data_IF_216344256989
#
_entry.id   IF_216344256989
#
_cell.length_a   1.000
_cell.length_b   1.000
_cell.length_c   1.000
_cell.angle_alpha   90.00
_cell.angle_beta   90.00
_cell.angle_gamma   90.00
#
_symmetry.space_group_name_H-M   'P 1'
#
loop_
_entity.id
_entity.type
_entity.pdbx_description
1 polymer ?
#
# COMPACT_ATOMS: atom_id res chain seq x y z
N UNK A 1 -29.13 0.50 -11.27
CA UNK A 1 -28.03 0.89 -10.92
C UNK A 1 -28.26 -0.24 -9.35
N UNK A 2 -27.14 -0.52 -9.49
CA UNK A 2 -27.04 -1.68 -8.29
C UNK A 2 -26.55 -0.69 -6.85
N UNK A 3 -27.37 -1.17 -6.12
CA UNK A 3 -27.44 -0.64 -4.62
C UNK A 3 -26.41 -0.64 -4.03
N UNK A 4 -25.17 0.02 -4.22
CA UNK A 4 -23.59 -0.84 -3.69
C UNK A 4 -24.21 -0.67 -2.06
N UNK A 5 -24.44 -1.71 -1.20
CA UNK A 5 -25.03 -1.57 0.20
C UNK A 5 -23.43 -0.73 0.95
N UNK A 6 -23.20 0.12 1.67
CA UNK A 6 -22.08 0.31 2.20
C UNK A 6 -21.59 -0.50 3.42
N UNK A 7 -20.65 -1.20 3.59
CA UNK A 7 -20.14 -1.99 4.84
C UNK A 7 -20.59 -1.07 6.02
N UNK A 8 -20.82 -2.06 6.70
CA UNK A 8 -21.44 -1.60 8.36
C UNK A 8 -19.97 -1.68 9.04
N UNK A 9 -19.97 -1.35 10.29
CA UNK A 9 -18.82 -1.51 11.53
C UNK A 9 -18.94 -2.97 11.65
N UNK A 10 -19.83 -3.38 11.91
CA UNK A 10 -20.29 -5.03 11.99
C UNK A 10 -19.73 -6.11 10.84
N UNK A 11 -20.23 -5.75 9.74
CA UNK A 11 -19.57 -6.42 8.74
C UNK A 11 -18.34 -6.30 8.77
N UNK A 12 -17.57 -5.22 8.40
CA UNK A 12 -16.12 -4.95 8.87
C UNK A 12 -15.07 -5.82 9.80
N UNK A 13 -15.84 -5.86 10.88
CA UNK A 13 -15.26 -6.74 12.03
C UNK A 13 -15.44 -8.21 11.61
N UNK A 14 -16.48 -8.45 11.12
CA UNK A 14 -17.23 -10.06 10.54
C UNK A 14 -15.94 -10.40 9.67
N UNK A 15 -15.63 -9.74 8.19
CA UNK A 15 -14.76 -9.66 7.49
C UNK A 15 -13.30 -9.60 7.72
N UNK A 16 -12.77 -9.16 8.88
CA UNK A 16 -11.85 -9.09 8.97
C UNK A 16 -11.39 -10.56 9.84
N UNK A 17 -11.84 -10.62 10.51
CA UNK A 17 -11.94 -11.86 11.67
C UNK A 17 -11.92 -13.52 10.74
N UNK A 18 -12.83 -13.16 9.86
CA UNK A 18 -12.90 -14.61 9.05
C UNK A 18 -11.88 -14.41 8.15
N UNK A 19 -11.30 -13.75 6.76
CA UNK A 19 -10.00 -13.37 6.59
C UNK A 19 -8.71 -13.59 7.13
N UNK A 20 -8.64 -13.22 8.72
CA UNK A 20 -7.38 -13.50 9.96
C UNK A 20 -7.88 -14.78 10.27
N UNK A 21 -8.35 -15.83 10.10
CA UNK A 21 -8.64 -17.05 10.89
C UNK A 21 -8.52 -17.67 9.44
N UNK A 22 -9.01 -17.85 8.18
CA UNK A 22 -8.84 -18.52 6.80
C UNK A 22 -7.07 -17.87 6.80
N UNK A 23 -6.11 -16.92 6.84
CA UNK A 23 -5.42 -16.91 6.41
C UNK A 23 -3.95 -17.43 7.76
N UNK A 24 -4.59 -17.92 8.62
CA UNK A 24 -3.86 -18.69 9.48
C UNK A 24 -4.13 -20.21 9.40
N UNK A 25 -5.23 -20.63 9.07
CA UNK A 25 -5.76 -22.02 9.53
C UNK A 25 -6.33 -22.09 7.91
N UNK A 26 -5.76 -22.32 6.68
CA UNK A 26 -6.46 -22.43 5.46
C UNK A 26 -7.48 -24.19 5.18
N UNK A 27 -8.25 -23.69 4.48
CA UNK A 27 -8.88 -25.34 4.54
C UNK A 27 -9.62 -25.71 5.89
N UNK A 28 -10.08 -24.80 6.40
CA UNK A 28 -11.08 -25.20 7.35
C UNK A 28 -12.67 -25.45 6.82
N UNK A 29 -13.46 -26.61 7.62
CA UNK A 29 -15.01 -26.90 7.30
C UNK A 29 -15.45 -25.62 7.58
N UNK A 30 -16.39 -25.81 6.99
CA UNK A 30 -17.96 -24.81 7.39
C UNK A 30 -18.27 -24.56 9.05
N UNK A 31 -17.98 -25.93 9.69
CA UNK A 31 -18.61 -26.03 11.08
C UNK A 31 -17.19 -25.26 11.63
N UNK A 32 -15.94 -25.70 11.31
CA UNK A 32 -15.08 -24.92 12.37
C UNK A 32 -15.25 -23.15 12.10
N UNK A 33 -15.48 -22.90 11.21
CA UNK A 33 -15.54 -21.57 10.96
C UNK A 33 -16.64 -21.49 12.03
N UNK A 34 -17.71 -21.60 12.23
CA UNK A 34 -18.96 -21.52 12.87
C UNK A 34 -19.02 -21.36 14.00
N UNK A 35 -18.39 -22.47 14.55
CA UNK A 35 -17.38 -22.47 16.22
C UNK A 35 -16.02 -21.46 16.29
N UNK A 36 -15.65 -21.00 15.53
CA UNK A 36 -14.62 -19.70 15.90
C UNK A 36 -15.51 -18.50 16.03
N UNK A 37 -16.56 -18.49 15.19
CA UNK A 37 -16.98 -17.45 15.46
C UNK A 37 -18.24 -17.31 16.44
N UNK A 38 -18.91 -18.57 17.11
CA UNK A 38 -19.63 -18.54 18.27
C UNK A 38 -19.00 -18.13 19.69
N UNK A 39 -17.39 -18.02 19.67
CA UNK A 39 -16.74 -17.37 20.65
C UNK A 39 -16.61 -16.11 20.51
N UNK A 40 -16.70 -15.56 19.04
CA UNK A 40 -15.44 -14.00 18.91
C UNK A 40 -16.99 -13.10 18.46
N UNK A 41 -18.24 -13.36 17.62
CA UNK A 41 -19.17 -12.85 17.34
C UNK A 41 -20.51 -13.76 17.08
N UNK A 42 -20.89 -13.14 18.55
CA UNK A 42 -22.58 -14.02 19.07
C UNK A 42 -23.30 -13.69 17.93
N UNK A 43 -24.41 -14.57 17.04
CA UNK A 43 -24.72 -13.67 16.30
C UNK A 43 -24.79 -14.35 14.79
N UNK A 44 -23.25 -14.72 14.50
CA UNK A 44 -22.54 -15.42 12.90
C UNK A 44 -23.62 -16.58 13.15
N UNK A 45 -23.81 -17.22 11.82
CA UNK A 45 -24.29 -17.97 11.20
C UNK A 45 -24.23 -18.58 9.55
N UNK A 46 -24.55 -19.25 9.40
CA UNK A 46 -24.63 -20.19 8.14
C UNK A 46 -24.61 -19.27 6.83
N UNK A 47 -25.96 -18.81 7.41
CA UNK A 47 -26.35 -17.52 6.11
C UNK A 47 -25.24 -15.96 6.24
N UNK A 48 -24.99 -15.59 7.00
CA UNK A 48 -24.16 -14.78 7.56
C UNK A 48 -23.12 -15.14 6.39
N UNK A 49 -22.16 -16.56 7.05
CA UNK A 49 -20.95 -16.74 5.94
C UNK A 49 -21.11 -16.86 4.74
N UNK A 50 -22.29 -17.68 3.99
CA UNK A 50 -22.25 -17.32 2.41
C UNK A 50 -22.96 -15.65 2.30
N UNK A 51 -23.36 -15.30 2.77
CA UNK A 51 -23.38 -13.36 2.39
C UNK A 51 -22.34 -12.21 2.49
N UNK A 52 -21.44 -12.73 3.56
CA UNK A 52 -19.88 -12.09 3.67
C UNK A 52 -19.16 -12.71 2.02
N UNK A 53 -19.45 -13.94 1.92
CA UNK A 53 -18.30 -14.58 1.20
C UNK A 53 -18.85 -13.87 -0.51
N UNK A 54 -20.41 -13.82 -0.78
CA UNK A 54 -20.96 -13.16 -2.00
C UNK A 54 -20.13 -11.52 -2.06
N UNK A 55 -20.63 -11.11 -0.82
CA UNK A 55 -20.13 -9.38 -1.02
C UNK A 55 -18.06 -9.56 -1.09
N UNK A 56 -17.76 -10.41 -0.64
CA UNK A 56 -16.46 -10.24 -0.38
C UNK A 56 -16.22 -10.22 -2.12
N UNK A 57 -16.87 -11.38 -2.83
CA UNK A 57 -16.77 -11.97 -4.49
C UNK A 57 -17.10 -10.56 -5.11
N UNK A 58 -17.94 -10.36 -4.94
CA UNK A 58 -19.21 -9.61 -6.08
C UNK A 58 -18.71 -7.90 -5.64
N UNK A 59 -18.48 -7.51 -4.67
CA UNK A 59 -18.13 -6.12 -4.17
C UNK A 59 -16.91 -5.66 -4.01
N UNK A 60 -15.80 -6.58 -3.79
CA UNK A 60 -14.35 -6.13 -3.78
C UNK A 60 -13.37 -7.70 -4.27
N UNK A 61 -14.17 -8.73 -4.98
CA UNK A 61 -13.35 -9.28 -6.06
C UNK A 61 -12.29 -9.96 -4.51
N UNK A 62 -12.95 -10.43 -3.66
CA UNK A 62 -12.18 -11.34 -2.45
C UNK A 62 -12.53 -12.19 -2.73
N UNK A 63 -11.74 -13.51 -2.74
CA UNK A 63 -11.87 -14.89 -3.27
C UNK A 63 -12.20 -15.82 -1.60
N UNK A 64 -13.40 -16.59 -1.59
CA UNK A 64 -12.86 -17.75 -0.50
C UNK A 64 -13.63 -18.92 -0.88
N UNK A 65 -12.76 -19.75 -1.00
CA UNK A 65 -12.93 -21.00 -2.01
C UNK A 65 -12.93 -22.05 -1.02
N UNK A 66 -13.65 -23.11 -1.18
CA UNK A 66 -13.72 -24.25 -1.05
C UNK A 66 -12.71 -25.52 -1.76
N UNK A 67 -11.82 -25.91 -0.67
CA UNK A 67 -10.79 -26.79 -2.04
C UNK A 67 -11.24 -28.34 -1.47
N UNK A 68 -12.11 -28.97 -2.27
CA UNK A 68 -12.50 -30.40 -2.22
C UNK A 68 -11.36 -31.69 -1.83
N UNK A 69 -10.06 -31.16 -2.24
CA UNK A 69 -9.08 -31.57 -2.13
C UNK A 69 -8.08 -32.23 -0.47
N UNK A 70 -8.88 -31.02 -0.12
CA UNK A 70 -7.96 -30.22 1.38
C UNK A 70 -9.71 -30.27 2.46
N UNK A 71 -10.68 -30.50 2.03
CA UNK A 71 -11.88 -30.42 2.42
C UNK A 71 -12.50 -29.28 3.13
N UNK A 72 -11.82 -28.09 2.75
CA UNK A 72 -11.83 -27.02 3.50
C UNK A 72 -11.90 -25.53 2.59
N UNK A 73 -12.36 -24.81 3.36
CA UNK A 73 -12.45 -23.39 3.14
C UNK A 73 -11.13 -22.43 3.14
N UNK A 74 -10.45 -21.61 2.09
CA UNK A 74 -9.62 -20.82 2.15
C UNK A 74 -9.65 -19.48 1.36
N UNK A 75 -8.68 -18.54 2.04
CA UNK A 75 -8.87 -17.05 1.10
C UNK A 75 -7.61 -17.36 0.12
N UNK A 76 -8.63 -17.61 -1.14
CA UNK A 76 -7.72 -17.60 -2.33
C UNK A 76 -6.86 -16.15 -2.86
N UNK A 77 -5.72 -16.05 -2.57
CA UNK A 77 -4.82 -14.87 -2.21
C UNK A 77 -5.05 -14.79 -4.20
N UNK A 78 -4.47 -15.57 -5.06
CA UNK A 78 -4.19 -15.54 -6.00
C UNK A 78 -5.35 -15.26 -7.07
N UNK A 79 -6.00 -15.53 -6.73
CA UNK A 79 -7.04 -15.05 -7.78
C UNK A 79 -8.08 -14.11 -7.27
N UNK A 80 -7.54 -13.54 -6.11
CA UNK A 80 -8.18 -12.41 -5.31
C UNK A 80 -8.01 -11.64 -6.58
N UNK A 81 -9.18 -9.70 -6.44
CA UNK A 81 -8.98 -8.86 -7.13
C UNK A 81 -7.72 -7.78 -5.45
N UNK A 82 -6.81 -7.21 -6.09
CA UNK A 82 -5.56 -6.51 -5.07
C UNK A 82 -6.32 -7.21 -3.59
N UNK A 83 -5.79 -8.38 -3.49
CA UNK A 83 -5.99 -8.64 -1.59
C UNK A 83 -5.63 -8.08 -0.73
N UNK A 84 -4.12 -7.72 -0.88
CA UNK A 84 -3.15 -6.52 -0.22
C UNK A 84 -4.39 -5.30 -0.24
N UNK A 85 -3.99 -4.59 -1.04
CA UNK A 85 -4.92 -3.29 -0.69
C UNK A 85 -6.14 -3.47 0.10
N UNK A 86 -6.47 -4.86 0.00
CA UNK A 86 -8.22 -4.90 0.85
C UNK A 86 -8.03 -4.55 2.18
N UNK A 87 -7.20 -5.83 2.52
CA UNK A 87 -6.28 -6.21 3.70
C UNK A 87 -6.12 -4.75 4.53
N UNK A 88 -5.19 -4.13 3.85
CA UNK A 88 -4.50 -2.93 4.70
C UNK A 88 -6.01 -1.85 5.09
N UNK A 89 -6.86 -1.95 3.96
CA UNK A 89 -8.06 -0.96 3.73
C UNK A 89 -9.24 -1.85 5.08
N UNK A 90 -9.15 -3.03 5.55
CA UNK A 90 -9.65 -3.71 6.28
C UNK A 90 -9.18 -3.31 7.74
N UNK A 91 -8.17 -3.52 8.05
CA UNK A 91 -6.98 -2.97 8.73
C UNK A 91 -7.08 -1.38 9.87
N UNK A 92 -7.19 -0.86 8.66
CA UNK A 92 -7.95 0.78 9.05
C UNK A 92 -9.03 1.04 9.58
N UNK A 93 -9.91 0.45 9.42
CA UNK A 93 -11.15 0.39 9.01
C UNK A 93 -11.49 0.01 10.51
N UNK A 94 -10.97 -1.69 11.02
CA UNK A 94 -11.09 -2.56 12.18
C UNK A 94 -10.63 -1.55 13.35
N UNK A 95 -9.79 -0.81 12.93
CA UNK A 95 -8.86 0.15 14.20
C UNK A 95 -9.82 1.04 14.34
N UNK A 96 -10.40 1.69 13.41
CA UNK A 96 -11.32 2.94 13.53
C UNK A 96 -12.20 2.44 14.19
N UNK A 97 -12.98 1.51 14.22
CA UNK A 97 -14.07 0.54 15.14
C UNK A 97 -13.70 0.39 15.98
N UNK A 98 -12.42 -0.09 16.92
CA UNK A 98 -11.92 -0.36 18.12
C UNK A 98 -12.13 0.86 18.96
N UNK A 99 -11.81 1.86 18.24
CA UNK A 99 -11.60 3.01 19.06
C UNK A 99 -12.75 3.77 18.87
N UNK A 100 -14.17 4.20 18.03
CA UNK A 100 -15.18 4.48 17.94
C UNK A 100 -15.80 3.70 18.98
N UNK A 101 -16.21 2.40 19.17
CA UNK A 101 -16.49 1.18 20.48
C UNK A 101 -16.39 2.41 21.70
N UNK A 102 -15.26 2.69 21.84
CA UNK A 102 -14.95 2.60 23.24
C UNK A 102 -15.08 4.44 23.38
N UNK A 103 -15.32 5.57 22.93
CA UNK A 103 -16.14 6.45 22.33
C UNK A 103 -17.22 6.19 23.06
N UNK A 104 -17.93 5.74 22.70
CA UNK A 104 -19.23 5.63 23.72
C UNK A 104 -19.58 5.24 25.01
N UNK A 105 -18.51 4.09 25.89
CA UNK A 105 -17.94 4.04 26.61
C UNK A 105 -17.37 4.88 27.78
N UNK A 106 -17.29 6.33 27.45
CA UNK A 106 -16.42 7.54 28.14
C UNK A 106 -15.02 6.40 28.20
N UNK A 107 -14.61 5.72 27.74
CA UNK A 107 -12.76 5.90 28.22
C UNK A 107 -12.40 6.65 27.40
N UNK A 108 -11.59 7.72 27.54
CA UNK A 108 -10.49 7.88 26.54
C UNK A 108 -9.93 7.44 25.82
N UNK A 109 -9.93 6.45 24.87
CA UNK A 109 -9.03 5.49 23.98
C UNK A 109 -8.25 6.12 23.78
N UNK A 110 -8.11 7.10 23.20
CA UNK A 110 -7.09 8.17 22.39
C UNK A 110 -6.06 8.94 23.50
N UNK A 111 -6.45 8.95 24.60
CA UNK A 111 -5.38 9.46 25.41
C UNK A 111 -4.29 8.20 25.50
N UNK A 112 -4.77 7.23 25.36
CA UNK A 112 -3.64 5.92 25.41
C UNK A 112 -3.06 6.16 23.65
N UNK A 113 -3.46 6.52 22.85
CA UNK A 113 -2.60 6.35 21.41
C UNK A 113 -2.56 8.09 21.07
N UNK A 114 -1.12 7.84 20.45
CA UNK A 114 0.02 8.28 20.03
C UNK A 114 -0.43 8.52 18.42
N UNK A 115 -0.29 9.15 17.34
CA UNK A 115 -0.08 9.21 15.91
C UNK A 115 1.12 10.08 15.71
N UNK A 116 1.86 9.37 14.72
CA UNK A 116 3.11 10.26 14.16
C UNK A 116 2.86 11.22 13.49
N UNK A 117 1.82 11.50 12.96
CA UNK A 117 1.52 12.70 11.92
C UNK A 117 0.06 13.23 11.97
N UNK A 118 0.30 14.26 12.00
CA UNK A 118 -1.25 15.22 11.97
C UNK A 118 -2.19 14.64 10.96
N UNK A 119 -3.65 14.80 11.22
CA UNK A 119 -4.81 14.07 10.53
C UNK A 119 -4.84 15.39 9.27
N UNK A 120 -4.45 15.14 8.16
CA UNK A 120 -5.11 16.25 6.83
C UNK A 120 -6.05 15.87 6.54
N UNK A 121 -7.63 15.88 7.05
CA UNK A 121 -8.67 15.92 6.65
C UNK A 121 -9.66 17.13 5.75
N UNK A 122 -8.68 17.99 6.08
CA UNK A 122 -8.61 19.08 4.93
C UNK A 122 -8.58 18.52 3.24
N UNK A 123 -8.17 17.97 3.54
CA UNK A 123 -7.78 17.10 1.62
C UNK A 123 -8.70 16.31 1.30
N UNK A 124 -9.64 15.65 1.94
CA UNK A 124 -10.08 14.36 1.95
C UNK A 124 -11.46 14.94 1.08
N UNK A 125 -11.60 16.21 0.76
CA UNK A 125 -12.42 16.79 -1.03
C UNK A 125 -12.16 16.18 -1.78
N UNK A 126 -10.28 16.60 -1.87
CA UNK A 126 -9.66 16.63 -2.89
C UNK A 126 -9.15 15.08 -3.68
N UNK A 127 -9.10 14.01 -2.39
CA UNK A 127 -8.85 12.84 -2.62
C UNK A 127 -10.31 11.93 -3.56
N UNK A 128 -11.77 12.90 -2.95
CA UNK A 128 -12.97 12.21 -3.35
C UNK A 128 -12.90 12.66 -5.03
N UNK A 129 -12.24 14.27 -5.29
CA UNK A 129 -12.74 14.52 -6.76
C UNK A 129 -11.68 13.29 -7.78
N UNK A 130 -9.92 13.25 -7.03
CA UNK A 130 -9.46 12.56 -7.67
C UNK A 130 -10.25 11.10 -8.36
N UNK A 131 -10.61 10.53 -7.39
CA UNK A 131 -11.02 9.14 -7.29
C UNK A 131 -11.97 8.88 -7.96
N UNK A 132 -12.90 9.92 -8.16
CA UNK A 132 -14.33 10.39 -9.03
C UNK A 132 -13.55 10.41 -10.59
N UNK A 133 -12.99 11.04 -10.51
CA UNK A 133 -12.15 11.35 -12.22
C UNK A 133 -11.54 10.09 -12.45
N UNK A 134 -10.76 9.41 -11.68
CA UNK A 134 -9.83 8.12 -12.25
C UNK A 134 -11.32 7.11 -12.68
N UNK A 135 -12.04 6.69 -11.59
CA UNK A 135 -13.06 6.13 -11.91
C UNK A 135 -13.98 5.90 -13.66
N UNK A 136 -13.90 7.47 -13.91
CA UNK A 136 -14.20 8.07 -14.72
C UNK A 136 -13.66 8.29 -16.07
N UNK A 137 -12.69 8.09 -16.00
CA UNK A 137 -11.21 8.39 -17.16
C UNK A 137 -11.17 9.41 -17.38
N UNK A 138 -11.80 10.61 -16.35
CA UNK A 138 -11.16 11.68 -16.87
C UNK A 138 -10.14 12.76 -16.61
N UNK A 139 -9.57 13.59 -17.56
CA UNK A 139 -8.71 14.16 -17.01
C UNK A 139 -9.10 15.91 -15.66
N UNK A 140 -7.99 15.88 -15.06
CA UNK A 140 -8.37 16.76 -14.26
C UNK A 140 -7.25 18.11 -14.69
N UNK A 141 -7.40 19.36 -14.28
CA UNK A 141 -6.31 20.56 -14.23
C UNK A 141 -6.41 20.85 -12.84
N UNK A 142 -5.19 21.95 -12.26
CA UNK A 142 -5.49 22.00 -10.87
C UNK A 142 -3.94 22.91 -10.99
N UNK A 143 -4.04 23.63 -9.74
CA UNK A 143 -2.99 24.12 -9.06
C UNK A 143 -1.61 23.79 -8.29
N UNK A 144 -0.76 23.28 -8.49
CA UNK A 144 0.29 22.29 -7.56
C UNK A 144 0.84 23.33 -6.87
N UNK A 145 0.76 23.35 -5.39
CA UNK A 145 2.33 23.96 -4.57
C UNK A 145 3.41 23.20 -4.30
N UNK A 146 4.20 23.03 -5.19
CA UNK A 146 5.85 22.67 -5.13
C UNK A 146 6.28 22.67 -4.21
N UNK A 147 6.86 22.29 -3.45
CA UNK A 147 8.09 22.52 -2.32
C UNK A 147 9.71 22.77 -2.64
N UNK A 148 9.25 22.80 -4.40
CA UNK A 148 10.79 23.06 -5.00
C UNK A 148 10.79 23.89 -5.74
N UNK A 149 9.32 24.91 -5.97
CA UNK A 149 9.11 26.19 -6.87
C UNK A 149 8.49 26.63 -6.09
N UNK A 150 8.83 28.04 -5.71
CA UNK A 150 8.03 28.84 -5.24
C UNK A 150 6.93 29.60 -5.84
N UNK A 151 6.39 29.14 -7.26
CA UNK A 151 5.40 29.97 -8.35
C UNK A 151 4.16 28.65 -8.07
N UNK A 152 3.18 28.96 -8.09
CA UNK A 152 2.43 27.72 -8.11
C UNK A 152 2.26 27.70 -9.63
N UNK A 153 2.17 26.08 -9.94
CA UNK A 153 2.32 25.94 -11.17
C UNK A 153 0.93 25.12 -11.67
N UNK A 154 0.14 25.42 -12.73
CA UNK A 154 -0.69 24.58 -13.08
C UNK A 154 -0.55 23.31 -13.78
N UNK A 155 -1.47 22.07 -14.02
CA UNK A 155 -0.89 20.97 -14.49
C UNK A 155 -2.36 20.64 -15.56
N UNK A 156 -2.35 19.88 -16.07
CA UNK A 156 -3.45 18.67 -16.43
C UNK A 156 -2.75 17.41 -16.20
N UNK A 157 -3.54 16.48 -15.68
CA UNK A 157 -3.01 15.10 -15.30
C UNK A 157 -4.28 14.23 -16.10
N UNK A 158 -3.90 13.03 -17.08
CA UNK A 158 -4.79 12.41 -16.48
C UNK A 158 -4.19 10.98 -15.35
N UNK A 159 -5.29 11.19 -14.75
CA UNK A 159 -4.92 10.01 -13.04
C UNK A 159 -5.19 8.55 -13.57
N UNK A 160 -4.49 7.93 -13.48
CA UNK A 160 -4.42 6.47 -13.35
C UNK A 160 -4.74 5.81 -11.66
N UNK A 161 -4.28 5.79 -11.00
CA UNK A 161 -4.86 5.34 -9.63
C UNK A 161 -4.06 6.45 -8.51
N UNK A 162 -4.57 6.21 -7.53
CA UNK A 162 -3.87 6.56 -5.64
C UNK A 162 -2.87 6.19 -5.19
N UNK A 163 -1.53 6.46 -4.81
CA UNK A 163 -0.97 5.89 -4.43
C UNK A 163 -0.74 5.93 -2.88
N UNK A 164 -0.28 5.36 -1.30
CA UNK A 164 -0.14 5.97 -0.05
C UNK A 164 1.60 5.18 -0.29
N UNK A 165 2.29 6.50 0.26
CA UNK A 165 3.63 6.53 0.18
C UNK A 165 3.92 7.68 1.91
N UNK A 166 4.07 7.10 2.94
CA UNK A 166 4.43 7.48 4.20
C UNK A 166 3.39 8.50 4.59
N UNK A 167 2.52 7.96 5.17
CA UNK A 167 1.03 8.48 5.33
C UNK A 167 0.63 9.58 4.17
N UNK A 168 1.25 9.47 3.31
CA UNK A 168 0.51 10.78 2.24
C UNK A 168 -0.09 10.27 0.93
N UNK A 169 -1.11 10.68 0.67
CA UNK A 169 -1.96 10.30 -0.86
C UNK A 169 -1.48 10.78 -1.85
N UNK A 170 -1.02 10.22 -3.11
CA UNK A 170 -0.52 10.64 -4.23
C UNK A 170 -1.56 10.06 -5.28
N UNK A 171 -1.91 11.31 -6.36
CA UNK A 171 -2.49 11.11 -7.51
C UNK A 171 -1.44 10.72 -8.69
N UNK A 172 -1.01 9.56 -8.94
CA UNK A 172 -0.36 9.00 -10.11
C UNK A 172 -1.08 8.88 -11.65
N UNK A 173 -0.21 9.26 -12.62
CA UNK A 173 -1.24 9.34 -13.80
C UNK A 173 0.12 10.16 -14.69
N UNK A 174 -0.52 10.49 -16.19
CA UNK A 174 0.32 10.67 -17.34
C UNK A 174 -0.11 12.48 -17.56
N UNK A 175 1.08 13.13 -17.53
CA UNK A 175 0.94 14.98 -18.28
C UNK A 175 1.55 14.71 -19.46
N UNK A 176 1.91 15.62 -20.05
CA UNK A 176 1.90 16.07 -21.26
C UNK A 176 3.74 15.56 -21.71
N UNK A 177 4.24 15.74 -19.98
CA UNK A 177 5.91 15.42 -19.95
C UNK A 177 5.99 13.98 -19.11
N UNK A 178 5.04 13.18 -19.04
CA UNK A 178 5.18 11.71 -18.63
C UNK A 178 4.60 11.16 -17.52
N UNK A 179 5.01 10.39 -16.97
CA UNK A 179 4.31 10.08 -15.71
C UNK A 179 4.75 11.02 -14.50
N UNK A 180 4.08 11.26 -13.77
CA UNK A 180 3.70 12.36 -12.96
C UNK A 180 3.18 12.02 -11.46
N UNK A 181 3.34 12.60 -10.65
CA UNK A 181 2.96 12.16 -9.06
C UNK A 181 2.45 13.33 -8.56
N UNK A 182 1.36 13.90 -7.50
CA UNK A 182 1.13 14.72 -7.15
C UNK A 182 0.89 14.72 -6.13
N UNK A 183 0.79 15.22 -4.61
CA UNK A 183 -0.06 14.87 -3.43
C UNK A 183 -0.74 15.71 -3.22
N UNK A 184 -1.99 14.83 -2.78
CA UNK A 184 -3.26 15.09 -2.51
C UNK A 184 -3.70 16.61 -1.74
N UNK A 185 -2.57 16.87 -0.59
CA UNK A 185 -2.21 17.41 0.14
C UNK A 185 -2.12 18.77 -0.28
N UNK A 186 -1.26 19.38 -1.75
CA UNK A 186 -1.09 20.30 -2.08
C UNK A 186 -1.92 20.22 -3.65
N UNK A 187 -2.58 19.88 -4.19
CA UNK A 187 -3.61 19.99 -5.17
C UNK A 187 -4.54 20.92 -4.69
N UNK A 188 -4.81 22.21 -5.68
CA UNK A 188 -6.14 22.94 -5.00
C UNK A 188 -6.72 23.19 -6.26
N UNK A 189 -7.77 23.69 -6.00
CA UNK A 189 -8.85 24.21 -7.91
C UNK A 189 -8.53 23.06 -8.71
N UNK A 190 -9.19 21.82 -8.40
CA UNK A 190 -9.61 20.91 -8.97
C UNK A 190 -10.71 20.74 -10.11
N UNK A 191 -10.21 20.75 -11.33
CA UNK A 191 -11.33 20.96 -12.64
C UNK A 191 -11.57 19.68 -12.74
N UNK A 192 -12.56 18.98 -13.28
CA UNK A 192 -12.78 18.15 -13.78
C UNK A 192 -12.63 18.10 -15.69
N UNK A 193 -11.75 17.65 -16.34
CA UNK A 193 -12.48 17.84 -17.85
C UNK A 193 -13.78 16.43 -18.23
N UNK A 194 -13.81 17.30 -19.48
CA UNK A 194 -14.98 16.83 -20.31
C UNK A 194 -14.78 15.40 -20.90
N UNK A 195 -13.64 15.40 -21.32
CA UNK A 195 -13.21 14.28 -22.98
C UNK A 195 -12.40 13.39 -22.10
N UNK A 196 -13.06 11.90 -21.87
CA UNK A 196 -12.56 10.93 -21.55
C UNK A 196 -11.43 10.40 -22.31
N UNK A 197 -10.38 9.56 -21.58
CA UNK A 197 -9.02 9.48 -21.91
C UNK A 197 -9.19 7.53 -22.12
N UNK A 198 -8.26 6.94 -22.50
CA UNK A 198 -8.24 5.45 -22.70
C UNK A 198 -7.21 5.36 -21.34
N UNK A 199 -7.65 4.74 -19.86
CA UNK A 199 -6.83 4.80 -19.40
C UNK A 199 -5.71 3.25 -19.33
N UNK A 200 -4.03 3.45 -18.50
CA UNK A 200 -3.66 2.29 -18.81
C UNK A 200 -3.47 2.17 -17.54
N UNK A 201 -3.89 1.90 -16.31
CA UNK A 201 -3.32 2.10 -15.10
C UNK A 201 -2.73 0.62 -14.88
N UNK A 202 -3.29 -0.88 -15.59
CA UNK A 202 -2.12 -1.46 -15.24
C UNK A 202 -0.82 -1.41 -15.57
N UNK A 203 -0.71 -1.09 -16.76
CA UNK A 203 0.72 -0.72 -17.34
C UNK A 203 1.52 0.59 -16.19
N UNK A 204 1.15 1.50 -15.62
CA UNK A 204 1.18 2.42 -14.74
C UNK A 204 1.59 1.99 -13.70
N UNK A 205 0.61 1.02 -12.98
CA UNK A 205 1.06 0.44 -11.67
C UNK A 205 2.36 -0.68 -11.96
N UNK A 206 2.14 -1.71 -13.08
CA UNK A 206 3.68 -2.06 -13.27
C UNK A 206 5.11 -1.65 -13.10
N UNK A 207 4.55 -0.28 -14.12
CA UNK A 207 6.09 0.77 -13.73
C UNK A 207 6.39 1.06 -12.66
N UNK A 208 5.24 1.83 -11.77
CA UNK A 208 5.50 1.92 -10.71
C UNK A 208 6.08 0.94 -9.49
N UNK A 209 5.62 -0.10 -9.50
CA UNK A 209 5.78 -1.59 -9.01
C UNK A 209 7.26 -1.96 -8.76
N UNK A 210 8.23 -0.88 -10.23
CA UNK A 210 9.61 -1.31 -10.13
C UNK A 210 10.48 -0.48 -9.43
N UNK A 211 9.27 0.50 -8.91
CA UNK A 211 10.04 1.27 -7.34
C UNK A 211 9.80 1.92 -6.95
N UNK A 212 11.37 2.02 -5.41
CA UNK A 212 10.34 2.60 -4.16
C UNK A 212 10.25 3.87 -4.02
N UNK A 213 8.80 3.89 -3.68
CA UNK A 213 8.30 5.40 -3.29
C UNK A 213 7.59 5.74 -4.33
N UNK A 214 7.47 6.92 -5.10
CA UNK A 214 6.70 7.58 -5.87
C UNK A 214 7.54 8.52 -7.14
N UNK A 215 8.73 8.33 -7.39
CA UNK A 215 10.02 9.00 -8.17
C UNK A 215 9.61 7.60 -9.50
N UNK A 216 8.93 7.58 -10.38
CA UNK A 216 9.11 6.91 -11.62
C UNK A 216 10.16 7.50 -12.45
N UNK A 217 11.53 6.87 -12.47
CA UNK A 217 12.27 6.98 -13.64
C UNK A 217 12.51 5.78 -14.67
N UNK A 218 13.33 6.18 -16.04
CA UNK A 218 13.13 5.60 -17.22
C UNK A 218 14.40 5.25 -17.14
N UNK A 219 14.94 4.68 -16.25
CA UNK A 219 16.17 3.74 -16.09
C UNK A 219 15.77 2.51 -16.01
N UNK A 220 17.17 1.71 -16.51
CA UNK A 220 17.14 0.12 -16.85
C UNK A 220 17.07 -0.09 -15.20
N UNK A 221 15.59 -1.62 -15.47
CA UNK A 221 15.82 -2.32 -14.52
C UNK A 221 17.08 -3.01 -13.94
N UNK A 222 17.21 -2.60 -12.36
CA UNK A 222 18.57 -3.44 -11.85
C UNK A 222 18.40 -4.14 -11.32
N UNK A 223 19.66 -5.14 -11.55
CA UNK A 223 19.50 -6.36 -10.05
C UNK A 223 20.11 -5.95 -8.66
N UNK A 224 19.51 -5.49 -7.82
CA UNK A 224 21.19 -5.15 -6.75
C UNK A 224 21.24 -6.20 -5.74
N UNK A 225 22.39 -6.00 -5.27
CA UNK A 225 22.59 -6.59 -4.12
C UNK A 225 22.95 -5.66 -3.07
N UNK A 226 22.13 -5.97 -1.85
CA UNK A 226 22.66 -5.28 -0.63
C UNK A 226 23.48 -6.71 0.60
N UNK A 227 24.05 -6.01 0.72
CA UNK A 227 24.39 -6.65 2.49
C UNK A 227 24.62 -5.69 3.46
N UNK A 228 23.64 -6.05 4.50
CA UNK A 228 23.27 -5.51 5.87
C UNK A 228 24.33 -6.41 7.21
N UNK A 229 24.21 -5.35 8.16
CA UNK A 229 24.11 -5.96 9.40
C UNK A 229 23.53 -7.11 9.81
N UNK A 230 23.67 -8.04 10.31
CA UNK A 230 22.91 -8.97 10.96
C UNK A 230 22.01 -8.50 11.77
N UNK A 231 22.10 -7.65 12.10
CA UNK A 231 21.15 -7.00 13.21
C UNK A 231 19.96 -6.82 12.89
N UNK A 232 20.03 -6.30 11.27
CA UNK A 232 19.01 -5.48 10.46
C UNK A 232 18.06 -7.25 9.88
N UNK A 233 18.36 -8.05 9.83
CA UNK A 233 17.63 -9.12 9.54
C UNK A 233 16.31 -9.17 9.76
N UNK A 234 16.09 -8.92 11.40
CA UNK A 234 14.39 -9.31 11.81
C UNK A 234 13.64 -8.24 11.19
N UNK A 235 14.38 -6.97 11.06
CA UNK A 235 13.55 -5.59 10.30
C UNK A 235 13.23 -5.20 9.34
N UNK A 236 14.05 -6.31 8.32
CA UNK A 236 13.97 -6.45 6.71
C UNK A 236 13.33 -7.54 6.38
N UNK A 237 13.26 -8.42 7.11
CA UNK A 237 12.25 -9.59 6.32
C UNK A 237 11.17 -9.22 6.96
N UNK A 238 10.70 -8.40 8.22
CA UNK A 238 9.38 -7.90 8.80
C UNK A 238 8.57 -6.92 8.01
N UNK A 239 9.52 -6.37 7.53
CA UNK A 239 9.16 -5.10 6.47
C UNK A 239 9.87 -4.89 5.25
N UNK A 240 9.96 -6.07 4.35
CA UNK A 240 10.41 -5.75 2.87
C UNK A 240 10.70 -4.49 2.13
N UNK A 241 12.07 -4.19 1.88
CA UNK A 241 12.40 -3.08 1.11
C UNK A 241 11.36 -3.13 -0.06
N UNK A 242 10.91 -3.60 -0.32
CA UNK A 242 10.23 -4.08 -1.58
C UNK A 242 9.64 -5.39 -2.35
N UNK A 243 8.45 -5.63 -2.98
CA UNK A 243 7.76 -6.89 -3.21
C UNK A 243 9.04 -7.71 -3.90
N UNK A 244 10.12 -7.42 -4.50
CA UNK A 244 11.24 -8.32 -5.35
C UNK A 244 12.53 -8.51 -4.72
N UNK A 245 12.17 -8.29 -2.91
CA UNK A 245 12.99 -8.81 -2.09
C UNK A 245 13.47 -10.30 -2.04
N UNK A 246 14.72 -10.69 -2.83
CA UNK A 246 14.89 -12.13 -1.95
C UNK A 246 15.92 -12.42 -0.96
N UNK A 247 16.29 -13.29 -0.18
CA UNK A 247 17.65 -13.73 0.69
C UNK A 247 18.53 -13.86 -0.47
N UNK A 248 19.95 -13.47 -0.18
CA UNK A 248 20.89 -14.33 -0.72
C UNK A 248 22.08 -14.71 0.13
N UNK A 249 22.82 -15.76 -0.20
CA UNK A 249 23.51 -16.05 0.85
C UNK A 249 25.09 -15.99 0.50
N UNK A 250 25.62 -15.47 0.62
CA UNK A 250 27.09 -15.02 0.55
C UNK A 250 28.29 -15.76 1.13
N UNK A 251 27.82 -16.54 2.10
CA UNK A 251 28.54 -17.18 2.63
C UNK A 251 28.84 -16.58 4.09
N UNK A 252 28.90 -15.30 4.76
CA UNK A 252 29.25 -14.46 6.19
C UNK A 252 28.16 -14.53 6.97
N UNK A 253 28.28 -14.94 8.00
CA UNK A 253 27.35 -15.35 9.53
C UNK A 253 27.37 -13.89 10.21
N UNK A 254 27.89 -12.84 10.03
CA UNK A 254 27.80 -11.52 10.19
C UNK A 254 26.90 -10.43 9.46
N UNK A 255 26.37 -11.03 8.33
CA UNK A 255 26.11 -9.95 7.53
C UNK A 255 24.46 -11.01 6.85
N UNK A 256 23.58 -10.08 6.37
CA UNK A 256 22.46 -10.47 5.66
C UNK A 256 22.42 -9.68 4.18
N UNK A 257 22.39 -11.07 3.19
CA UNK A 257 22.29 -10.51 2.21
C UNK A 257 21.25 -10.54 1.24
N UNK A 258 20.34 -9.57 0.34
CA UNK A 258 19.27 -9.47 -0.49
C UNK A 258 19.66 -9.13 -1.68
N UNK A 259 18.91 -9.29 -2.48
CA UNK A 259 18.55 -8.99 -3.67
C UNK A 259 17.40 -8.36 -3.97
N UNK A 260 17.54 -7.18 -5.40
CA UNK A 260 16.36 -6.05 -5.53
C UNK A 260 16.14 -6.50 -6.62
N UNK A 261 15.18 -6.38 -7.42
CA UNK A 261 15.15 -5.86 -9.19
C UNK A 261 14.13 -4.49 -9.05
N UNK A 262 14.68 -3.56 -9.22
CA UNK A 262 14.44 -2.52 -9.35
C UNK A 262 14.98 -0.85 -10.26
N UNK A 263 14.52 -0.56 -10.67
CA UNK A 263 14.59 1.15 -11.25
C UNK A 263 15.20 1.53 -9.90
N UNK A 264 16.77 1.69 -9.32
CA UNK A 264 16.99 2.56 -8.59
C UNK A 264 17.09 4.16 -8.76
N UNK A 265 15.95 4.35 -7.95
CA UNK A 265 15.58 6.34 -8.22
C UNK A 265 15.95 6.96 -6.51
N UNK A 266 15.23 7.77 -6.70
CA UNK A 266 16.19 9.12 -5.51
C UNK A 266 15.50 8.48 -4.21
N UNK A 267 13.85 8.02 -4.21
CA UNK A 267 13.93 6.98 -2.98
C UNK A 267 14.45 6.16 -1.89
N UNK A 268 14.97 5.10 -3.31
CA UNK A 268 16.01 4.08 -2.65
C UNK A 268 17.06 4.47 -2.42
N UNK A 269 17.96 5.54 -3.28
CA UNK A 269 19.28 5.79 -2.24
C UNK A 269 18.71 6.70 -1.08
N UNK A 270 18.01 7.39 -0.83
CA UNK A 270 17.97 8.25 0.53
C UNK A 270 17.55 7.04 1.25
N UNK A 271 16.91 5.79 1.14
CA UNK A 271 16.46 4.69 1.97
C UNK A 271 17.70 3.61 2.47
N UNK A 272 18.71 3.85 1.41
CA UNK A 272 20.05 2.82 1.63
C UNK A 272 20.88 3.83 2.77
N UNK A 273 20.90 5.04 2.39
CA UNK A 273 21.30 6.23 3.13
C UNK A 273 20.59 6.21 4.65
N UNK A 274 19.92 6.21 4.68
CA UNK A 274 19.31 5.99 6.32
C UNK A 274 19.59 5.04 6.89
N UNK A 275 20.56 4.17 6.53
CA UNK A 275 21.26 2.63 7.21
C UNK A 275 22.38 3.06 7.72
N UNK A 276 23.19 4.15 7.32
CA UNK A 276 24.31 4.70 7.32
C UNK A 276 25.57 3.12 7.42
N UNK A 277 26.01 3.38 8.30
CA UNK A 277 26.94 1.93 8.06
C UNK A 277 26.47 0.43 8.17
N UNK A 278 25.03 0.18 8.51
CA UNK A 278 24.46 -0.83 8.41
C UNK A 278 24.46 -1.48 7.02
N UNK A 279 24.98 -0.53 5.98
CA UNK A 279 24.09 -1.56 4.67
C UNK A 279 25.16 -1.21 3.46
N UNK A 280 25.81 -2.25 2.99
CA UNK A 280 26.77 -2.07 2.02
C UNK A 280 25.99 -2.53 0.37
N UNK A 281 26.14 -1.21 -0.64
CA UNK A 281 25.90 -2.09 -1.87
C UNK A 281 26.95 -2.69 -2.66
N UNK A 282 27.01 -4.15 -2.94
CA UNK A 282 27.39 -4.98 -3.47
C UNK A 282 27.40 -4.64 -4.93
N UNK A 283 26.44 -5.00 -5.53
CA UNK A 283 26.05 -4.88 -7.28
C UNK A 283 25.11 -3.79 -6.90
N UNK A 284 24.67 -2.92 -8.19
CA UNK A 284 26.09 -2.98 -9.15
C UNK A 284 26.94 -1.93 -8.94
N UNK A 285 28.63 -1.79 -9.33
CA UNK A 285 29.74 -0.93 -8.90
C UNK A 285 29.41 -0.11 -8.62
N UNK A 286 28.74 0.56 -10.15
CA UNK A 286 28.09 2.32 -10.00
C UNK A 286 27.34 2.55 -9.12
N UNK A 287 26.52 2.15 -8.46
CA UNK A 287 25.76 2.22 -7.45
C UNK A 287 26.31 2.21 -6.10
N UNK A 288 27.15 1.22 -6.31
CA UNK A 288 28.22 1.33 -4.98
C UNK A 288 28.83 2.86 -4.79
N UNK A 289 29.35 3.45 -5.73
CA UNK A 289 30.27 4.08 -5.69
C UNK A 289 29.03 5.12 -5.88
N UNK A 290 28.49 5.74 -6.48
CA UNK A 290 27.68 6.71 -6.15
C UNK A 290 26.88 6.80 -4.62
N UNK A 291 26.54 5.74 -3.89
CA UNK A 291 26.56 5.76 -2.38
C UNK A 291 27.86 6.07 -1.71
N UNK A 292 28.48 5.42 -1.97
CA UNK A 292 30.06 5.62 -1.46
C UNK A 292 29.78 7.46 -1.39
N UNK A 293 30.14 7.95 -2.43
CA UNK A 293 30.30 9.54 -2.63
C UNK A 293 29.15 10.48 -1.97
N UNK A 294 28.26 10.36 -1.42
CA UNK A 294 27.18 10.62 -1.29
C UNK A 294 27.90 10.54 0.08
N UNK A 295 28.21 9.28 1.01
CA UNK A 295 28.62 9.39 2.21
C UNK A 295 29.43 9.80 2.61
N UNK A 296 30.73 9.78 1.86
CA UNK A 296 32.17 11.02 1.71
C UNK A 296 31.43 12.25 1.93
N UNK A 297 30.85 13.24 1.11
CA UNK A 297 30.01 14.33 0.86
C UNK A 297 29.28 14.20 2.08
N UNK A 298 28.84 13.75 3.00
CA UNK A 298 27.79 13.60 4.04
C UNK A 298 29.03 13.97 5.01
N UNK A 299 30.26 13.04 4.95
CA UNK A 299 30.99 13.24 6.32
C UNK A 299 32.22 14.53 6.33
N UNK A 300 31.86 15.26 4.92
CA UNK A 300 33.07 16.26 4.81
C UNK A 300 32.07 17.18 4.75
N UNK A 301 31.13 17.79 5.03
CA UNK A 301 29.82 18.14 6.12
C UNK A 301 29.89 18.84 7.61
N UNK A 302 30.41 18.03 7.79
CA UNK A 302 30.89 18.20 9.49
C UNK A 302 32.08 18.34 9.69
#
# INVERSE_FOLDING_TARGET
MANTKQLNLTQVRRISLLLAYLKRNPYKTKQDILDYFEDNDKGFNERTLYRLKETLALDFGIEIVFDYNNGGYFFDEENSTNPQSFLSLLEILTTAELFSTNFKEKNNALSFVEFENKAAIEHIPNFKIVLDAIQQQLPITFKHNSFYHLKEQQYTLKPYFLKQYQNRWYAIGKTEKGYRTFGIDRIENIIIGTKKFKAKTEEAKDKFSQVIGLNYVDHKLEKIQLSFHISQKPYIISLPLHHSQKEINLNNNETFDLELLIHPNFEFRQQILKYGSLVKVIEPKWLAEEIREEFKKAFESY
#
